data_IF_082710123181
#
_entry.id   IF_082710123181
#
_cell.length_a   1.000
_cell.length_b   1.000
_cell.length_c   1.000
_cell.angle_alpha   90.00
_cell.angle_beta   90.00
_cell.angle_gamma   90.00
#
_symmetry.space_group_name_H-M   'P 1'
#
loop_
_entity.id
_entity.type
_entity.pdbx_description
1 polymer ?
#
# COMPACT_ATOMS: atom_id res chain seq x y z
N UNK A 1 -17.65 -25.37 -44.65
CA UNK A 1 -16.40 -25.50 -44.07
C UNK A 1 -16.22 -24.65 -42.76
N UNK A 2 -16.20 -25.25 -41.76
CA UNK A 2 -16.25 -23.77 -40.17
C UNK A 2 -14.49 -23.73 -40.49
N UNK A 3 -14.76 -22.53 -39.71
CA UNK A 3 -13.15 -22.09 -39.30
C UNK A 3 -12.47 -22.37 -38.36
N UNK A 4 -11.16 -22.66 -38.35
CA UNK A 4 -10.64 -23.06 -37.08
C UNK A 4 -9.90 -22.37 -36.61
N UNK A 5 -10.18 -21.08 -36.59
CA UNK A 5 -9.29 -20.43 -36.14
C UNK A 5 -9.12 -19.53 -34.70
N UNK A 6 -10.31 -20.42 -33.61
CA UNK A 6 -11.16 -19.86 -32.02
C UNK A 6 -9.57 -20.60 -31.13
N UNK A 7 -9.27 -21.70 -31.18
CA UNK A 7 -8.12 -22.34 -30.10
C UNK A 7 -6.83 -21.39 -29.97
N UNK A 8 -6.33 -21.28 -31.33
CA UNK A 8 -5.19 -20.33 -31.08
C UNK A 8 -5.24 -19.03 -30.39
N UNK A 9 -5.77 -18.27 -30.62
CA UNK A 9 -6.87 -16.97 -29.73
C UNK A 9 -6.89 -17.23 -28.67
N UNK A 10 -7.34 -18.38 -28.04
CA UNK A 10 -7.64 -18.62 -26.65
C UNK A 10 -6.63 -18.67 -25.84
N UNK A 11 -6.20 -19.72 -26.29
CA UNK A 11 -3.90 -20.23 -26.22
C UNK A 11 -3.12 -18.96 -26.01
N UNK A 12 -3.22 -18.27 -27.15
CA UNK A 12 -2.10 -16.59 -26.96
C UNK A 12 -2.98 -15.68 -25.65
N UNK A 13 -4.30 -15.73 -25.34
CA UNK A 13 -4.79 -14.54 -24.48
C UNK A 13 -4.58 -15.28 -22.69
N UNK A 14 -4.63 -16.19 -22.78
CA UNK A 14 -4.23 -17.11 -21.61
C UNK A 14 -2.62 -17.25 -21.39
N UNK A 15 -2.01 -17.12 -22.69
CA UNK A 15 -0.24 -17.26 -21.93
C UNK A 15 -0.34 -15.82 -22.05
N UNK A 16 -0.28 -14.65 -22.48
CA UNK A 16 -0.36 -13.68 -22.27
C UNK A 16 -0.50 -12.87 -21.17
N UNK A 17 -1.72 -13.35 -20.64
CA UNK A 17 -2.39 -12.97 -19.35
C UNK A 17 -1.41 -13.63 -18.18
N UNK A 18 -1.23 -15.18 -18.03
CA UNK A 18 -0.17 -15.90 -17.42
C UNK A 18 0.99 -14.81 -17.36
N UNK A 19 1.82 -14.46 -18.59
CA UNK A 19 3.13 -13.52 -18.48
C UNK A 19 3.07 -12.49 -17.97
N UNK A 20 1.66 -11.82 -18.42
CA UNK A 20 1.73 -10.30 -17.68
C UNK A 20 1.34 -10.49 -16.29
N UNK A 21 1.02 -11.24 -15.77
CA UNK A 21 0.14 -11.24 -13.79
C UNK A 21 1.95 -11.14 -13.08
N UNK A 22 2.71 -11.82 -13.52
CA UNK A 22 3.80 -12.10 -12.50
C UNK A 22 4.75 -10.36 -13.13
N UNK A 23 4.26 -9.95 -14.48
CA UNK A 23 4.97 -8.61 -14.55
C UNK A 23 4.31 -7.61 -13.77
N UNK A 24 3.24 -7.40 -13.77
CA UNK A 24 1.91 -6.09 -13.18
C UNK A 24 2.73 -6.88 -11.61
N UNK A 25 2.94 -8.07 -11.00
CA UNK A 25 2.79 -8.30 -9.24
C UNK A 25 3.51 -7.85 -9.18
N UNK A 26 5.15 -7.72 -10.19
CA UNK A 26 6.49 -7.21 -9.61
C UNK A 26 6.27 -6.12 -9.55
N UNK A 27 5.93 -5.09 -10.25
CA UNK A 27 5.41 -3.40 -10.66
C UNK A 27 4.70 -3.25 -9.13
N UNK A 28 3.80 -4.00 -8.68
CA UNK A 28 3.21 -4.33 -7.37
C UNK A 28 3.92 -4.08 -6.43
N UNK A 29 4.80 -5.19 -6.38
CA UNK A 29 5.45 -5.52 -5.28
C UNK A 29 6.87 -4.11 -5.18
N UNK A 30 7.13 -3.95 -6.04
CA UNK A 30 8.47 -2.48 -6.41
C UNK A 30 8.18 -1.53 -6.07
N UNK A 31 6.72 -0.97 -6.63
CA UNK A 31 5.89 -0.03 -5.70
C UNK A 31 6.06 0.07 -4.15
N UNK A 32 5.69 -0.84 -3.65
CA UNK A 32 4.93 -1.27 -2.17
C UNK A 32 6.45 -1.41 -1.50
N UNK A 33 7.59 -1.82 -1.77
CA UNK A 33 9.12 -1.44 -1.45
C UNK A 33 9.16 -0.04 -1.08
N UNK A 34 9.61 0.05 -2.53
CA UNK A 34 10.10 1.57 -3.09
C UNK A 34 9.08 2.52 -1.31
N UNK A 35 8.05 2.82 -1.63
CA UNK A 35 7.05 3.26 -0.52
C UNK A 35 7.75 2.84 1.26
N UNK A 36 7.37 2.25 1.31
CA UNK A 36 8.52 1.55 2.36
C UNK A 36 10.08 2.41 2.37
N UNK A 37 10.84 2.25 1.76
CA UNK A 37 12.04 2.51 1.82
C UNK A 37 12.06 4.56 1.84
N UNK A 38 11.03 4.92 1.01
CA UNK A 38 10.05 6.50 1.39
C UNK A 38 9.64 6.71 3.30
N UNK A 39 9.19 5.61 3.33
CA UNK A 39 8.55 6.40 4.60
C UNK A 39 9.86 6.19 5.87
N UNK A 40 10.91 5.04 5.29
CA UNK A 40 11.83 4.72 6.23
C UNK A 40 12.71 5.94 6.35
N UNK A 41 12.56 6.86 5.01
CA UNK A 41 13.81 8.14 5.15
C UNK A 41 12.91 9.52 5.55
N UNK A 42 11.54 9.42 5.70
CA UNK A 42 10.63 10.30 5.97
C UNK A 42 10.58 10.59 7.49
N UNK A 43 10.54 9.25 8.13
CA UNK A 43 10.52 8.94 9.60
C UNK A 43 11.98 10.27 10.20
N UNK A 44 13.15 9.95 9.14
CA UNK A 44 14.51 10.75 9.93
C UNK A 44 15.22 9.96 11.21
N UNK A 45 16.13 10.85 11.60
CA UNK A 45 16.88 10.87 12.58
C UNK A 45 16.08 10.84 13.69
N UNK A 46 15.01 10.90 14.10
CA UNK A 46 13.73 10.77 15.89
C UNK A 46 14.27 10.05 15.78
N UNK A 47 14.07 8.59 14.87
CA UNK A 47 13.93 7.42 14.88
C UNK A 47 14.98 6.49 14.60
N UNK A 48 15.98 6.86 13.47
CA UNK A 48 17.49 6.10 13.62
C UNK A 48 18.12 6.57 14.27
N UNK A 49 18.13 7.41 15.22
CA UNK A 49 19.06 7.76 16.25
C UNK A 49 18.28 6.83 18.00
N UNK A 50 17.82 5.93 17.50
CA UNK A 50 17.43 4.99 18.62
C UNK A 50 18.12 3.52 18.47
N UNK A 51 17.90 3.42 17.08
CA UNK A 51 18.68 1.62 16.55
C UNK A 51 19.16 2.25 14.91
N UNK A 52 20.99 3.19 15.45
CA UNK A 52 21.28 3.84 13.74
C UNK A 52 21.44 1.77 13.40
N UNK A 53 21.25 0.91 14.24
CA UNK A 53 22.54 -0.67 13.35
C UNK A 53 21.49 -1.30 13.70
N UNK A 54 20.01 -1.19 14.33
CA UNK A 54 19.49 -2.36 13.67
C UNK A 54 18.80 -2.43 12.21
N UNK A 55 18.66 -3.87 12.25
CA UNK A 55 17.54 -4.08 10.89
C UNK A 55 15.96 -3.94 11.25
N UNK A 56 15.81 -2.47 10.73
CA UNK A 56 14.85 -2.50 11.06
C UNK A 56 13.91 -3.35 10.17
N UNK A 57 12.73 -4.23 10.77
CA UNK A 57 11.86 -4.83 9.75
C UNK A 57 10.79 -4.37 9.52
N UNK A 58 10.09 -4.53 8.02
CA UNK A 58 9.18 -3.82 7.75
C UNK A 58 7.89 -3.63 8.36
N UNK A 59 7.72 -4.48 9.49
CA UNK A 59 6.88 -4.26 10.27
C UNK A 59 6.96 -3.18 11.30
N UNK A 60 8.26 -3.12 12.19
CA UNK A 60 8.82 -2.21 12.81
C UNK A 60 8.52 -0.57 12.16
N UNK A 61 9.33 -0.59 10.73
CA UNK A 61 8.95 0.69 9.93
C UNK A 61 7.36 1.59 9.96
N UNK A 62 6.22 0.14 10.21
CA UNK A 62 4.95 0.45 9.73
C UNK A 62 4.55 0.85 10.54
N UNK A 63 4.68 0.33 12.11
CA UNK A 63 4.00 0.53 13.29
C UNK A 63 4.55 1.63 14.20
N UNK A 64 5.79 2.10 13.43
CA UNK A 64 6.54 3.47 14.01
C UNK A 64 5.98 4.36 13.17
N UNK A 65 5.53 4.55 12.13
CA UNK A 65 4.92 5.48 11.07
C UNK A 65 3.42 5.62 11.69
N UNK A 66 2.58 4.28 12.35
CA UNK A 66 1.38 4.76 12.65
C UNK A 66 1.25 5.25 14.04
N UNK A 67 2.51 5.00 14.44
CA UNK A 67 2.65 5.83 15.69
C UNK A 67 3.07 7.25 15.72
N UNK A 68 4.01 7.76 14.84
CA UNK A 68 3.97 9.22 14.20
C UNK A 68 2.94 9.42 14.06
N UNK A 69 2.16 9.27 13.13
CA UNK A 69 0.96 9.72 12.36
C UNK A 69 -0.36 10.04 13.59
N UNK A 70 -0.53 9.18 14.64
CA UNK A 70 -1.33 9.16 15.72
C UNK A 70 -0.71 10.49 16.55
N UNK A 71 0.79 10.65 17.02
CA UNK A 71 1.16 11.89 18.00
C UNK A 71 0.65 12.97 16.92
N UNK A 72 1.12 13.22 15.73
CA UNK A 72 0.89 13.74 14.79
C UNK A 72 -0.42 14.55 14.75
N UNK A 73 -1.80 13.63 14.70
CA UNK A 73 -2.97 14.01 14.66
C UNK A 73 -3.86 14.29 16.08
N UNK A 74 -2.59 13.87 17.23
CA UNK A 74 -3.11 14.78 18.55
C UNK A 74 -2.98 16.34 18.55
N UNK A 75 -1.63 16.22 17.92
CA UNK A 75 -1.28 17.84 18.42
C UNK A 75 -1.19 18.52 16.90
N UNK A 76 -2.04 18.18 16.44
CA UNK A 76 -3.11 18.90 15.59
C UNK A 76 -4.24 19.71 15.90
N UNK A 77 -4.87 21.18 16.50
CA UNK A 77 -5.89 21.09 16.40
C UNK A 77 -6.84 21.57 15.67
N UNK A 78 -8.06 20.25 15.85
CA UNK A 78 -8.80 20.07 14.84
C UNK A 78 -9.45 21.36 13.66
N UNK A 79 -8.36 21.31 12.38
CA UNK A 79 -9.01 22.16 11.47
C UNK A 79 -9.70 20.70 10.46
N UNK A 80 -10.68 20.40 10.21
CA UNK A 80 -11.52 19.81 9.49
C UNK A 80 -11.35 18.92 8.36
N UNK A 81 -10.65 17.55 8.85
CA UNK A 81 -10.09 16.85 7.54
C UNK A 81 -11.73 16.06 6.89
N UNK A 82 -11.86 16.17 5.96
CA UNK A 82 -12.60 15.97 5.35
C UNK A 82 -12.95 14.52 4.85
N UNK A 83 -11.91 13.64 5.54
CA UNK A 83 -11.88 12.36 5.10
C UNK A 83 -12.18 11.42 6.63
N UNK A 84 -12.47 11.85 7.41
CA UNK A 84 -12.82 11.17 8.76
C UNK A 84 -14.09 11.31 8.57
N UNK A 85 -14.99 12.23 7.94
CA UNK A 85 -16.58 12.60 7.74
C UNK A 85 -16.95 10.97 7.29
N UNK A 86 -16.09 10.79 5.75
CA UNK A 86 -17.12 9.50 5.51
C UNK A 86 -16.56 8.11 6.06
N UNK A 87 -15.71 7.93 6.80
CA UNK A 87 -15.87 6.71 7.86
C UNK A 87 -16.56 6.62 9.23
N UNK A 88 -17.06 8.03 9.33
CA UNK A 88 -18.02 7.93 10.69
C UNK A 88 -19.64 8.02 9.97
N UNK A 89 -19.25 8.07 8.69
CA UNK A 89 -21.21 8.17 7.94
C UNK A 89 -21.36 6.41 7.07
N UNK A 90 -20.58 6.21 7.15
CA UNK A 90 -20.57 4.50 6.64
C UNK A 90 -20.66 3.74 8.11
N UNK A 91 -19.99 4.20 9.04
CA UNK A 91 -20.51 3.68 10.84
C UNK A 91 -21.47 3.54 10.95
N UNK A 92 -22.73 5.10 10.97
CA UNK A 92 -23.82 5.23 11.72
C UNK A 92 -24.36 4.51 10.79
N UNK A 93 -24.37 4.17 9.47
CA UNK A 93 -25.45 3.32 8.21
C UNK A 93 -25.76 1.99 8.84
N UNK A 94 -24.66 1.40 9.08
CA UNK A 94 -24.40 0.52 9.74
C UNK A 94 -24.86 -0.56 10.93
N UNK A 95 -25.20 0.83 12.19
CA UNK A 95 -25.59 0.77 13.48
C UNK A 95 -27.33 0.92 13.88
N UNK A 96 -27.93 1.01 12.55
CA UNK A 96 -29.35 1.97 12.67
C UNK A 96 -29.99 0.10 12.60
#
# INVERSE_FOLDING_TARGET
>A
MAPTITSAVIYSNEHLTLINKPVVEKLSRDRFNNSIEQIKSLLGPEILNQQPDSKLEKADILEMTVCFLRRQQQNQPVSSSSCSAAVNQGYSRCVQ
#
